data_IF_669324652847
#
_entry.id   IF_669324652847
#
_cell.length_a   1.000
_cell.length_b   1.000
_cell.length_c   1.000
_cell.angle_alpha   90.00
_cell.angle_beta   90.00
_cell.angle_gamma   90.00
#
_symmetry.space_group_name_H-M   'P 1'
#
loop_
_entity.id
_entity.type
_entity.pdbx_description
1 polymer ?
#
# COMPACT_ATOMS: atom_id res chain seq x y z
N UNK A 1 -42.08 44.46 -1.01
CA UNK A 1 -41.58 45.43 -2.43
C UNK A 1 -40.86 44.46 -3.13
N UNK A 2 -41.89 44.03 -4.53
CA UNK A 2 -41.18 42.95 -5.47
C UNK A 2 -40.39 43.47 -6.35
N UNK A 3 -39.49 42.96 -6.97
CA UNK A 3 -38.68 42.98 -8.79
C UNK A 3 -37.75 41.90 -8.37
N UNK A 4 -37.54 41.41 -9.40
CA UNK A 4 -38.40 40.68 -10.88
C UNK A 4 -37.52 41.80 -12.01
N UNK A 5 -36.53 40.87 -12.15
CA UNK A 5 -35.79 40.98 -13.45
C UNK A 5 -34.54 39.72 -13.70
N UNK A 6 -34.23 39.56 -14.62
CA UNK A 6 -34.91 39.06 -15.81
C UNK A 6 -34.05 38.14 -16.90
N UNK A 7 -34.16 37.17 -17.65
CA UNK A 7 -32.80 36.09 -18.26
C UNK A 7 -32.87 36.80 -19.53
N UNK A 8 -31.83 36.57 -19.90
CA UNK A 8 -31.11 36.90 -21.35
C UNK A 8 -30.19 35.01 -21.62
N UNK A 9 -31.03 34.73 -22.90
CA UNK A 9 -30.94 34.00 -23.83
C UNK A 9 -29.79 34.40 -24.99
N UNK A 10 -28.38 34.06 -25.32
CA UNK A 10 -27.33 34.03 -26.55
C UNK A 10 -27.63 33.08 -26.94
N UNK A 11 -27.67 33.06 -28.39
CA UNK A 11 -27.60 31.37 -29.05
C UNK A 11 -26.79 32.06 -30.47
N UNK A 12 -26.24 31.02 -31.50
CA UNK A 12 -26.02 30.79 -32.78
C UNK A 12 -24.77 31.74 -33.34
N UNK A 13 -23.74 31.55 -33.52
CA UNK A 13 -23.78 30.69 -34.94
C UNK A 13 -22.10 29.83 -35.23
N UNK A 14 -22.57 28.62 -36.16
CA UNK A 14 -21.64 27.64 -36.58
C UNK A 14 -20.68 28.89 -37.57
N UNK A 15 -19.54 28.34 -37.81
CA UNK A 15 -18.99 28.25 -39.52
C UNK A 15 -18.04 27.60 -39.69
N UNK A 16 -18.31 26.39 -40.78
CA UNK A 16 -17.38 25.28 -41.51
C UNK A 16 -16.82 25.72 -42.58
N UNK A 17 -15.18 25.77 -42.21
CA UNK A 17 -14.11 26.21 -43.67
C UNK A 17 -13.83 24.35 -44.21
N UNK A 18 -14.48 23.94 -45.33
CA UNK A 18 -13.53 23.09 -46.33
C UNK A 18 -12.97 24.63 -46.82
N UNK A 19 -11.50 23.71 -47.43
CA UNK A 19 -10.83 24.08 -48.27
C UNK A 19 -10.14 23.17 -49.10
N UNK A 20 -11.06 22.53 -50.38
CA UNK A 20 -10.82 22.27 -52.13
C UNK A 20 -9.07 22.40 -52.23
N UNK A 21 -8.24 21.87 -52.68
CA UNK A 21 -8.13 21.99 -53.64
C UNK A 21 -6.47 22.10 -54.55
N UNK A 22 -5.23 21.68 -55.30
CA UNK A 22 -4.29 21.49 -55.73
C UNK A 22 -3.68 20.38 -56.37
N UNK A 23 -4.02 19.45 -57.61
CA UNK A 23 -3.77 18.52 -58.21
C UNK A 23 -2.59 19.48 -59.11
N UNK A 24 -1.22 18.87 -58.40
CA UNK A 24 -0.40 18.92 -59.53
C UNK A 24 0.58 17.89 -60.18
N UNK A 25 0.38 17.47 -61.13
CA UNK A 25 1.11 16.37 -61.98
C UNK A 25 2.60 16.56 -62.39
N UNK A 26 3.57 16.59 -61.81
CA UNK A 26 5.19 16.37 -62.14
C UNK A 26 5.71 14.80 -62.55
N UNK A 27 6.23 15.27 -63.71
CA UNK A 27 6.63 13.80 -64.41
C UNK A 27 7.85 13.14 -63.68
N UNK A 28 8.58 12.14 -63.95
CA UNK A 28 9.77 11.39 -63.43
C UNK A 28 10.64 11.92 -64.11
N UNK A 29 11.58 12.17 -63.20
CA UNK A 29 13.20 12.39 -63.53
C UNK A 29 14.36 11.51 -62.94
N UNK A 30 14.69 10.97 -63.67
CA UNK A 30 15.68 10.05 -63.44
C UNK A 30 16.88 10.05 -62.86
N UNK A 31 17.04 10.19 -61.19
CA UNK A 31 18.44 10.58 -60.59
C UNK A 31 18.68 9.97 -59.08
N UNK A 32 19.87 8.97 -59.47
CA UNK A 32 20.18 7.99 -58.27
C UNK A 32 20.03 8.67 -56.75
N UNK A 33 19.85 7.48 -56.02
CA UNK A 33 19.21 7.43 -54.57
C UNK A 33 20.63 7.09 -54.09
N UNK A 34 20.96 7.11 -53.10
CA UNK A 34 22.24 6.41 -52.15
C UNK A 34 21.50 5.44 -51.86
N UNK A 35 22.90 4.28 -51.56
CA UNK A 35 22.60 3.09 -51.08
C UNK A 35 21.92 2.94 -50.00
N UNK A 36 20.67 1.85 -49.47
CA UNK A 36 20.24 1.82 -48.37
C UNK A 36 21.00 1.38 -47.02
N UNK A 37 21.27 2.26 -46.10
CA UNK A 37 22.18 1.69 -44.98
C UNK A 37 21.69 0.55 -44.15
N UNK A 38 22.69 -0.46 -44.21
CA UNK A 38 22.35 -1.71 -43.66
C UNK A 38 22.26 -1.15 -42.05
N UNK A 39 20.51 -1.95 -41.39
CA UNK A 39 19.75 -1.79 -40.50
C UNK A 39 21.09 -2.88 -39.36
N UNK A 40 21.37 -1.61 -38.98
CA UNK A 40 22.35 -1.96 -37.07
C UNK A 40 21.65 -3.54 -36.59
N UNK A 41 22.51 -3.83 -36.01
CA UNK A 41 21.79 -4.88 -34.82
C UNK A 41 20.98 -4.31 -34.12
N UNK A 42 19.60 -4.49 -33.70
CA UNK A 42 18.76 -4.42 -32.87
C UNK A 42 19.55 -5.11 -31.90
N UNK A 43 19.81 -4.43 -30.41
CA UNK A 43 19.88 -4.87 -29.10
C UNK A 43 19.40 -5.67 -28.66
N UNK A 44 18.96 -6.71 -29.09
CA UNK A 44 17.95 -7.70 -28.09
C UNK A 44 18.59 -7.31 -26.60
N UNK A 45 17.36 -6.73 -26.01
CA UNK A 45 18.28 -6.15 -23.88
C UNK A 45 18.01 -7.86 -23.57
N UNK A 46 19.13 -7.79 -23.06
CA UNK A 46 18.99 -9.27 -22.42
C UNK A 46 18.47 -9.58 -21.16
N UNK A 47 17.35 -10.37 -20.99
CA UNK A 47 16.35 -10.97 -20.00
C UNK A 47 17.25 -10.49 -18.80
N UNK A 48 17.15 -9.70 -17.85
CA UNK A 48 18.22 -9.43 -16.50
C UNK A 48 17.71 -11.24 -15.53
N UNK A 49 18.67 -11.92 -15.64
CA UNK A 49 17.68 -13.03 -14.39
C UNK A 49 17.47 -12.45 -13.25
N UNK A 50 16.72 -13.70 -12.77
CA UNK A 50 16.09 -13.42 -11.29
C UNK A 50 17.44 -13.99 -10.01
N UNK A 51 18.13 -13.25 -9.40
CA UNK A 51 18.89 -13.54 -8.63
C UNK A 51 18.81 -14.75 -7.78
N UNK A 52 19.59 -16.26 -8.04
CA UNK A 52 19.07 -17.41 -6.82
C UNK A 52 19.14 -16.95 -5.28
N UNK A 53 18.47 -17.23 -4.46
CA UNK A 53 18.08 -17.14 -3.04
C UNK A 53 19.51 -17.33 -2.33
N UNK A 54 20.05 -15.85 -1.64
CA UNK A 54 21.40 -16.00 -1.12
C UNK A 54 21.24 -17.41 0.12
N UNK A 55 22.21 -18.28 1.06
CA UNK A 55 21.72 -19.05 2.21
C UNK A 55 22.54 -18.22 3.48
N UNK A 56 21.23 -18.67 3.84
CA UNK A 56 21.61 -17.03 5.65
C UNK A 56 21.81 -18.67 6.51
N UNK A 57 22.61 -18.21 7.50
CA UNK A 57 23.13 -19.42 8.63
C UNK A 57 21.71 -18.97 9.95
N UNK A 58 21.55 -19.74 10.37
CA UNK A 58 20.29 -20.10 11.67
C UNK A 58 20.96 -18.27 12.58
N UNK A 59 22.32 -19.15 12.88
CA UNK A 59 23.04 -17.56 13.87
C UNK A 59 22.65 -16.31 12.92
N UNK A 60 23.16 -16.31 11.68
CA UNK A 60 23.20 -15.32 10.84
C UNK A 60 22.03 -14.41 10.53
N UNK A 61 20.95 -15.74 10.57
CA UNK A 61 19.53 -15.24 11.01
C UNK A 61 19.08 -14.42 12.52
N UNK A 62 19.25 -15.07 13.09
CA UNK A 62 19.21 -14.54 14.74
C UNK A 62 19.51 -12.79 14.57
N UNK A 63 20.49 -13.00 14.43
CA UNK A 63 20.88 -11.74 14.38
C UNK A 63 20.60 -10.71 13.79
N UNK A 64 20.14 -10.78 12.73
CA UNK A 64 19.15 -9.79 11.79
C UNK A 64 17.93 -8.95 12.78
N UNK A 65 17.36 -7.57 12.33
CA UNK A 65 16.83 -7.03 13.06
C UNK A 65 15.48 -7.29 12.97
N UNK A 66 14.65 -8.17 13.89
CA UNK A 66 13.28 -8.40 13.53
C UNK A 66 12.29 -6.99 13.02
N UNK A 67 11.66 -7.56 11.72
CA UNK A 67 10.84 -6.69 11.02
C UNK A 67 9.42 -6.68 11.63
N UNK A 68 9.12 -6.29 13.09
CA UNK A 68 7.75 -6.25 13.74
C UNK A 68 7.02 -5.10 13.89
N UNK A 69 5.94 -4.65 13.74
CA UNK A 69 5.42 -2.98 14.02
C UNK A 69 6.39 -1.79 14.28
N UNK A 70 6.88 -2.20 15.75
CA UNK A 70 7.99 -0.85 16.25
C UNK A 70 9.42 -1.14 15.40
N UNK A 71 9.53 -1.88 14.63
CA UNK A 71 11.33 -1.58 14.36
C UNK A 71 11.37 -0.77 12.93
N UNK A 72 12.55 0.22 13.41
CA UNK A 72 13.02 0.94 12.42
C UNK A 72 14.35 0.07 11.36
N UNK A 73 14.08 -0.49 10.09
CA UNK A 73 14.92 -0.73 9.32
C UNK A 73 15.16 -0.22 7.70
N UNK A 74 16.30 0.74 7.74
CA UNK A 74 16.51 1.40 6.82
C UNK A 74 16.77 0.29 5.18
N UNK A 75 17.28 -0.74 5.06
CA UNK A 75 17.37 -2.00 4.33
C UNK A 75 15.84 -2.24 3.78
N UNK A 76 15.18 -2.20 4.24
CA UNK A 76 13.67 -2.55 4.04
C UNK A 76 13.18 -1.11 2.24
N UNK A 77 11.89 -1.61 1.58
CA UNK A 77 11.69 -0.70 0.40
C UNK A 77 10.57 0.26 1.05
N UNK A 78 10.36 1.29 0.37
CA UNK A 78 9.15 1.96 0.69
C UNK A 78 8.15 1.65 -0.20
N UNK A 79 6.94 1.22 -0.01
CA UNK A 79 5.63 0.91 -0.73
C UNK A 79 4.57 2.09 -0.13
N UNK A 80 4.58 2.63 -1.74
CA UNK A 80 3.60 3.95 -1.72
C UNK A 80 2.38 4.10 -2.86
N UNK A 81 2.08 2.85 -2.61
CA UNK A 81 1.15 2.38 -3.62
C UNK A 81 -0.21 1.68 -3.66
N UNK A 82 -1.20 2.08 -3.65
CA UNK A 82 -2.41 0.88 -3.80
C UNK A 82 -2.28 -0.44 -4.30
N UNK A 83 -2.47 -1.47 -3.75
CA UNK A 83 -3.18 -2.79 -4.54
C UNK A 83 -4.30 -3.27 -4.36
N UNK A 84 -4.66 -4.13 -5.02
CA UNK A 84 -6.16 -4.81 -4.84
C UNK A 84 -6.11 -6.39 -4.78
N UNK A 85 -5.31 -6.80 -5.34
CA UNK A 85 -4.82 -8.38 -5.37
C UNK A 85 -3.43 -8.29 -4.63
N UNK A 86 -3.34 -9.46 -4.24
CA UNK A 86 -2.57 -10.60 -2.54
C UNK A 86 -2.78 -11.73 -3.25
N UNK A 87 -1.62 -12.47 -2.30
CA UNK A 87 -1.63 -13.87 -1.70
C UNK A 87 -0.92 -13.92 -0.48
N UNK A 88 -1.55 -14.57 0.43
CA UNK A 88 -1.64 -14.42 1.72
C UNK A 88 -0.69 -15.75 2.59
N UNK A 89 0.14 -15.49 3.11
CA UNK A 89 0.57 -16.66 3.32
C UNK A 89 1.23 -16.31 5.16
N UNK A 90 1.27 -17.63 5.93
CA UNK A 90 2.21 -17.95 6.53
C UNK A 90 3.27 -18.24 6.78
N UNK A 91 4.20 -17.77 7.90
CA UNK A 91 5.52 -18.10 7.68
C UNK A 91 6.02 -19.64 8.35
N UNK A 92 6.63 -20.53 7.59
CA UNK A 92 6.76 -21.46 8.17
C UNK A 92 8.09 -21.74 8.76
N UNK A 93 9.12 -20.73 8.94
CA UNK A 93 9.62 -20.50 10.28
C UNK A 93 10.37 -18.98 10.01
N UNK A 94 11.27 -18.76 11.33
CA UNK A 94 11.98 -17.53 10.82
C UNK A 94 12.45 -17.28 9.51
N UNK A 95 12.41 -16.12 8.57
CA UNK A 95 12.90 -15.81 7.18
C UNK A 95 13.59 -14.77 7.00
N UNK A 96 14.47 -14.31 6.52
CA UNK A 96 15.33 -13.54 6.15
C UNK A 96 14.59 -12.53 5.02
N UNK A 97 14.64 -11.50 5.12
CA UNK A 97 14.07 -10.11 4.31
C UNK A 97 15.61 -9.58 3.82
N UNK A 98 15.37 -9.20 2.46
CA UNK A 98 15.86 -8.91 1.22
C UNK A 98 15.63 -7.35 0.73
N UNK A 99 16.23 -6.41 0.78
CA UNK A 99 16.02 -5.19 -0.16
C UNK A 99 16.20 -5.29 -1.72
N UNK A 100 16.29 -4.62 -2.17
CA UNK A 100 15.65 -4.61 -3.83
C UNK A 100 16.39 -5.20 -4.45
N UNK A 101 18.21 -5.34 -4.40
CA UNK A 101 18.99 -5.96 -4.76
C UNK A 101 19.29 -7.39 -4.24
N UNK A 102 18.96 -7.73 -3.53
CA UNK A 102 18.66 -9.44 -3.15
C UNK A 102 19.88 -10.20 -2.73
N UNK A 103 20.99 -9.63 -2.59
CA UNK A 103 21.82 -9.80 -2.31
C UNK A 103 22.35 -10.16 -0.81
N UNK A 104 22.15 -9.22 0.51
CA UNK A 104 22.58 -9.45 1.79
C UNK A 104 20.71 -9.36 2.44
N UNK A 105 20.54 -10.39 3.36
CA UNK A 105 19.49 -10.05 4.42
C UNK A 105 19.63 -8.75 4.70
N UNK A 106 18.94 -8.14 5.13
CA UNK A 106 18.19 -6.78 5.97
C UNK A 106 17.72 -6.78 7.27
N UNK A 107 16.66 -7.71 7.39
CA UNK A 107 16.11 -7.92 8.43
C UNK A 107 15.25 -9.74 8.49
N UNK A 108 14.98 -10.02 9.40
CA UNK A 108 14.07 -11.07 9.48
C UNK A 108 12.67 -10.80 9.72
N UNK A 109 11.56 -12.13 9.44
CA UNK A 109 10.55 -12.18 10.05
C UNK A 109 11.06 -13.63 11.24
N UNK A 110 9.95 -12.82 12.27
CA UNK A 110 10.05 -14.10 13.34
C UNK A 110 8.72 -15.09 13.12
N UNK A 111 8.38 -16.02 13.05
CA UNK A 111 7.60 -17.04 12.74
C UNK A 111 6.33 -16.90 13.59
N UNK A 112 6.50 -16.60 14.82
CA UNK A 112 5.69 -16.31 15.77
C UNK A 112 5.59 -14.65 15.59
N UNK A 113 4.05 -14.39 15.63
CA UNK A 113 4.45 -12.58 16.18
C UNK A 113 4.49 -12.52 17.53
N UNK A 114 4.28 -10.95 17.73
CA UNK A 114 4.05 -10.40 19.15
C UNK A 114 3.17 -10.59 19.89
N UNK A 115 2.14 -11.41 19.52
CA UNK A 115 0.77 -12.25 20.38
C UNK A 115 1.15 -13.40 20.34
N UNK A 116 2.66 -14.41 19.75
CA UNK A 116 2.79 -15.21 20.12
C UNK A 116 2.05 -16.73 18.98
N UNK A 117 1.27 -15.84 17.71
CA UNK A 117 0.57 -16.35 17.06
C UNK A 117 1.31 -16.61 15.41
N UNK A 118 1.39 -17.69 14.53
CA UNK A 118 1.61 -17.57 13.54
C UNK A 118 1.53 -16.13 12.57
N UNK A 119 2.50 -15.83 12.23
CA UNK A 119 3.08 -14.54 11.45
C UNK A 119 2.07 -14.89 10.01
N UNK A 120 1.53 -14.06 9.73
CA UNK A 120 0.36 -13.80 8.31
C UNK A 120 1.00 -12.17 7.96
N UNK A 121 1.49 -12.84 6.49
CA UNK A 121 2.64 -11.79 5.53
C UNK A 121 1.55 -12.09 4.20
N UNK A 122 1.59 -10.61 3.45
CA UNK A 122 0.59 -10.75 1.99
C UNK A 122 1.75 -10.42 1.17
N UNK A 123 1.70 -11.19 0.45
CA UNK A 123 2.74 -11.12 -1.13
C UNK A 123 1.96 -10.63 -2.14
N UNK A 124 2.74 -9.61 -2.94
CA UNK A 124 2.53 -8.73 -3.97
C UNK A 124 2.43 -9.57 -5.51
N UNK A 125 3.80 -9.71 -5.35
CA UNK A 125 4.58 -10.72 -6.63
C UNK A 125 5.62 -11.50 -6.42
N UNK A 126 5.20 -12.63 -7.08
CA UNK A 126 6.17 -13.43 -7.24
C UNK A 126 6.79 -12.99 -8.49
N UNK A 127 8.40 -13.40 -8.14
CA UNK A 127 9.81 -13.59 -9.05
C UNK A 127 11.24 -14.72 -8.96
N UNK A 128 10.23 -16.00 -9.95
CA UNK A 128 11.29 -17.18 -9.38
C UNK A 128 11.10 -18.11 -7.87
N UNK A 129 11.87 -17.98 -7.33
CA UNK A 129 12.37 -18.06 -5.79
C UNK A 129 12.01 -17.11 -4.86
N UNK A 130 11.26 -16.07 -5.84
CA UNK A 130 11.62 -15.01 -4.66
C UNK A 130 9.92 -13.92 -4.37
N UNK A 131 9.19 -13.80 -3.67
CA UNK A 131 8.24 -13.38 -3.12
C UNK A 131 7.89 -11.82 -2.69
N UNK A 132 7.25 -10.90 -3.24
CA UNK A 132 7.64 -9.66 -3.00
C UNK A 132 6.35 -9.50 -1.83
N UNK A 133 6.50 -8.78 -0.60
CA UNK A 133 5.39 -8.80 0.29
C UNK A 133 5.62 -7.64 1.04
N UNK A 134 4.48 -7.21 1.59
CA UNK A 134 4.40 -5.93 2.11
C UNK A 134 4.94 -6.95 3.86
N UNK A 135 5.78 -5.93 4.59
CA UNK A 135 6.18 -5.86 5.66
C UNK A 135 5.70 -4.84 7.07
N UNK A 136 5.63 -5.42 8.18
CA UNK A 136 4.47 -4.62 9.30
C UNK A 136 6.00 -3.45 9.86
N UNK A 137 7.20 -3.47 9.48
CA UNK A 137 8.31 -2.08 10.05
C UNK A 137 8.39 -1.04 9.10
N UNK A 138 8.78 -0.68 9.46
CA UNK A 138 9.03 1.27 8.77
C UNK A 138 10.66 1.13 8.20
N UNK A 139 10.97 1.67 6.94
CA UNK A 139 11.90 2.08 6.83
C UNK A 139 12.93 3.19 7.92
N UNK A 140 12.00 4.44 8.12
CA UNK A 140 12.31 5.50 8.92
C UNK A 140 11.56 5.70 9.67
N UNK A 141 11.46 6.79 10.47
CA UNK A 141 10.55 7.91 11.10
C UNK A 141 10.40 9.25 10.59
N UNK A 142 9.32 9.35 10.41
CA UNK A 142 8.84 11.14 9.61
C UNK A 142 9.82 12.05 10.15
N UNK A 143 10.73 12.36 11.62
CA UNK A 143 11.12 13.12 11.62
C UNK A 143 12.65 13.12 10.73
N UNK A 144 13.56 11.66 11.01
CA UNK A 144 14.37 11.74 9.76
C UNK A 144 14.47 11.64 8.21
N UNK A 145 12.91 12.26 7.77
CA UNK A 145 12.51 12.34 6.40
C UNK A 145 13.18 13.56 5.75
N UNK A 146 13.19 14.58 6.51
CA UNK A 146 13.72 15.59 5.89
C UNK A 146 12.49 16.68 5.25
N UNK A 147 11.29 16.16 5.55
CA UNK A 147 9.87 17.02 5.55
C UNK A 147 9.32 16.35 3.77
N UNK A 148 10.13 15.49 3.84
CA UNK A 148 9.43 14.23 2.59
C UNK A 148 8.43 13.21 3.19
N UNK A 149 8.44 12.99 4.21
CA UNK A 149 7.23 11.98 4.99
C UNK A 149 8.10 11.04 5.12
N UNK A 150 7.93 9.48 5.75
CA UNK A 150 8.30 8.69 5.75
C UNK A 150 7.11 7.68 5.20
N UNK A 151 7.67 6.55 4.52
CA UNK A 151 6.93 5.67 3.50
C UNK A 151 5.66 5.11 4.78
N UNK A 152 4.51 5.24 4.69
CA UNK A 152 4.08 4.68 5.51
C UNK A 152 3.21 3.09 5.35
N UNK A 153 4.35 2.65 4.45
CA UNK A 153 4.50 1.44 4.07
C UNK A 153 5.85 0.71 3.71
N UNK A 154 6.21 -0.66 4.23
CA UNK A 154 7.14 -1.05 3.60
C UNK A 154 7.11 -2.52 3.09
N UNK A 155 8.28 -2.78 1.91
CA UNK A 155 8.16 -4.16 1.59
C UNK A 155 9.32 -5.05 1.35
N UNK A 156 9.68 -6.10 1.44
CA UNK A 156 11.34 -6.90 1.05
C UNK A 156 10.55 -8.32 0.75
N UNK A 157 11.79 -8.86 0.21
CA UNK A 157 11.83 -9.75 -0.74
C UNK A 157 11.92 -11.07 0.17
N UNK A 158 10.95 -12.15 -0.06
CA UNK A 158 11.30 -13.09 0.61
C UNK A 158 11.63 -14.42 0.22
N UNK A 159 12.18 -16.04 0.54
CA UNK A 159 12.47 -16.93 -0.31
C UNK A 159 11.14 -17.36 0.14
N UNK A 160 10.05 -17.91 -1.03
CA UNK A 160 9.12 -18.78 -1.32
C UNK A 160 9.18 -19.80 -0.75
N UNK A 161 10.16 -20.65 -0.14
CA UNK A 161 10.47 -21.37 0.92
C UNK A 161 10.31 -21.35 1.79
N UNK A 162 10.29 -20.04 2.54
CA UNK A 162 9.92 -20.13 4.04
C UNK A 162 8.69 -19.38 3.89
N UNK A 163 7.72 -19.99 3.41
CA UNK A 163 6.18 -19.63 2.91
C UNK A 163 5.24 -20.57 2.92
N UNK A 164 4.01 -20.39 3.82
CA UNK A 164 3.19 -21.21 3.28
C UNK A 164 2.08 -20.63 2.88
N UNK A 165 1.22 -20.96 1.63
CA UNK A 165 0.04 -19.79 1.56
C UNK A 165 -1.06 -20.32 2.41
N UNK A 166 -2.11 -19.67 2.58
CA UNK A 166 -2.97 -20.07 3.40
C UNK A 166 -4.33 -19.37 2.35
N UNK A 167 -5.31 -19.57 2.68
CA UNK A 167 -6.67 -18.97 1.93
C UNK A 167 -6.94 -17.31 2.02
N UNK A 168 -6.57 -16.70 0.73
CA UNK A 168 -6.59 -15.19 0.84
C UNK A 168 -7.78 -14.60 0.81
N UNK A 169 -7.85 -13.63 1.46
CA UNK A 169 -9.31 -12.92 2.00
C UNK A 169 -9.90 -12.85 0.60
N UNK A 170 -11.17 -12.57 0.30
CA UNK A 170 -12.07 -12.52 -0.90
C UNK A 170 -13.06 -11.08 -0.76
N UNK A 171 -12.12 -10.27 0.26
CA UNK A 171 -12.25 -8.57 0.56
C UNK A 171 -11.47 -7.86 1.18
N UNK A 172 -11.75 -6.64 0.82
CA UNK A 172 -10.59 -5.81 1.40
C UNK A 172 -11.39 -4.50 2.35
N UNK A 173 -10.25 -3.74 2.58
CA UNK A 173 -11.11 -2.73 3.85
C UNK A 173 -10.32 -1.53 2.66
N UNK A 174 -10.96 -0.57 2.54
CA UNK A 174 -11.34 0.35 2.00
C UNK A 174 -11.16 2.13 2.61
N UNK A 175 -10.51 2.40 3.73
CA UNK A 175 -10.13 3.55 3.97
C UNK A 175 -10.94 5.09 3.01
N UNK A 176 -11.80 5.77 3.17
CA UNK A 176 -11.41 6.92 2.38
C UNK A 176 -11.37 8.16 3.32
N UNK A 177 -10.41 8.41 3.39
CA UNK A 177 -10.14 9.99 4.19
C UNK A 177 -10.89 11.22 3.93
N UNK A 178 -10.91 11.58 2.73
CA UNK A 178 -12.03 12.72 2.16
C UNK A 178 -13.71 12.13 2.89
N UNK A 179 -14.00 10.79 2.85
CA UNK A 179 -15.05 10.96 2.89
C UNK A 179 -15.72 10.07 4.13
N UNK A 180 -14.69 9.93 4.87
CA UNK A 180 -14.48 9.78 6.26
C UNK A 180 -15.33 8.52 6.69
N UNK A 181 -15.01 7.47 5.87
CA UNK A 181 -15.61 6.13 5.85
C UNK A 181 -14.66 5.21 5.31
N UNK A 182 -15.52 3.80 5.45
CA UNK A 182 -14.74 2.50 6.02
C UNK A 182 -15.41 1.69 5.06
N UNK A 183 -14.95 1.28 4.36
CA UNK A 183 -15.72 0.02 3.12
C UNK A 183 -15.18 -1.53 3.31
N UNK A 184 -16.01 -2.43 3.47
CA UNK A 184 -15.55 -3.56 3.05
C UNK A 184 -16.01 -4.03 1.60
N UNK A 185 -14.93 -4.47 0.25
CA UNK A 185 -14.95 -4.01 -0.94
C UNK A 185 -14.73 -5.62 -1.21
N UNK A 186 -15.35 -6.53 -1.89
CA UNK A 186 -15.42 -8.05 -2.41
C UNK A 186 -14.17 -7.72 -3.66
N UNK A 187 -13.76 -8.87 -3.90
CA UNK A 187 -12.91 -9.08 -4.95
C UNK A 187 -13.37 -8.71 -6.14
N UNK A 188 -14.92 -8.28 -6.42
CA UNK A 188 -14.96 -8.04 -7.70
C UNK A 188 -15.49 -6.13 -7.97
N UNK A 189 -14.84 -5.68 -6.50
CA UNK A 189 -14.60 -4.20 -6.45
C UNK A 189 -16.28 -4.03 -5.87
N UNK A 190 -17.32 -4.78 -5.77
CA UNK A 190 -18.26 -4.50 -4.85
C UNK A 190 -18.21 -3.86 -3.23
N UNK A 191 -18.83 -2.32 -3.28
CA UNK A 191 -19.04 -2.57 -1.72
C UNK A 191 -20.05 -3.26 -0.83
N UNK A 192 -19.71 -4.14 0.08
CA UNK A 192 -20.38 -5.17 0.65
C UNK A 192 -20.85 -4.07 2.17
N UNK A 193 -20.23 -3.71 2.47
CA UNK A 193 -20.56 -2.83 3.79
C UNK A 193 -20.28 -1.41 4.04
N UNK A 194 -20.59 -0.59 4.14
CA UNK A 194 -19.90 0.82 4.38
C UNK A 194 -20.06 1.61 6.15
N UNK A 195 -19.59 2.34 6.63
CA UNK A 195 -19.53 2.63 8.08
C UNK A 195 -18.88 4.36 8.00
N UNK A 196 -19.22 4.90 8.76
CA UNK A 196 -18.49 6.88 9.03
C UNK A 196 -17.17 5.97 9.83
N UNK A 197 -16.33 6.56 9.64
CA UNK A 197 -14.58 6.82 10.55
C UNK A 197 -14.27 7.66 10.79
N UNK A 198 -14.01 7.96 12.10
CA UNK A 198 -12.69 9.06 12.55
C UNK A 198 -11.63 9.11 11.63
N UNK A 199 -10.73 9.66 10.98
CA UNK A 199 -9.51 9.62 10.72
C UNK A 199 -8.83 11.14 11.41
N UNK A 200 -7.52 10.86 10.65
CA UNK A 200 -6.50 11.45 11.38
C UNK A 200 -6.72 12.77 11.18
N UNK A 201 -6.47 14.11 12.03
CA UNK A 201 -6.41 15.37 12.05
C UNK A 201 -5.05 16.03 10.76
N UNK A 202 -5.59 17.17 10.47
CA UNK A 202 -4.27 17.74 9.59
C UNK A 202 -2.59 18.07 9.90
N UNK A 203 -2.54 17.99 11.58
CA UNK A 203 -1.11 17.99 12.00
C UNK A 203 -0.59 16.26 12.07
N UNK A 204 -1.71 15.56 12.06
CA UNK A 204 -1.32 13.96 12.21
C UNK A 204 -2.55 13.35 11.31
N UNK A 205 -2.47 13.03 9.85
CA UNK A 205 -3.09 12.65 9.01
C UNK A 205 -2.62 11.27 8.91
N UNK A 206 -4.26 10.33 8.63
CA UNK A 206 -3.98 9.11 8.08
C UNK A 206 -3.32 9.07 6.86
N UNK A 207 -2.99 8.50 6.82
CA UNK A 207 -1.87 8.17 5.61
C UNK A 207 -2.55 8.05 4.05
N UNK A 208 -2.70 8.39 2.99
CA UNK A 208 -3.11 8.10 1.61
C UNK A 208 -2.68 7.59 0.37
N UNK A 209 -2.81 7.02 -0.41
CA UNK A 209 -2.19 6.30 -1.30
C UNK A 209 -1.92 5.13 -1.27
N UNK A 210 -1.60 4.27 0.10
CA UNK A 210 -1.03 3.45 0.26
C UNK A 210 -1.77 2.19 0.43
N UNK A 211 -1.24 0.93 0.85
CA UNK A 211 -1.85 -0.31 0.79
C UNK A 211 -0.77 -1.00 2.06
N UNK A 212 -1.56 -1.30 3.45
CA UNK A 212 -1.50 -2.72 4.34
C UNK A 212 -2.35 -3.33 4.26
N UNK A 213 -2.08 -4.13 5.59
CA UNK A 213 -2.87 -5.34 5.52
C UNK A 213 -3.32 -5.50 6.99
N UNK A 214 -4.56 -6.27 7.75
CA UNK A 214 -4.91 -6.55 8.94
C UNK A 214 -3.44 -7.50 9.30
N UNK A 215 -3.05 -7.25 9.89
CA UNK A 215 -1.55 -7.79 10.86
C UNK A 215 -1.80 -8.65 11.63
N UNK A 216 -2.56 -8.00 12.66
CA UNK A 216 -3.44 -8.80 13.86
C UNK A 216 -4.54 -7.88 14.92
N UNK A 217 -4.73 -8.55 15.89
CA UNK A 217 -5.59 -8.01 16.76
C UNK A 217 -5.72 -8.43 18.28
N UNK A 218 -6.13 -7.75 19.19
CA UNK A 218 -6.01 -7.71 20.46
C UNK A 218 -7.02 -7.01 21.00
N UNK A 219 -7.22 -7.16 22.71
CA UNK A 219 -8.31 -6.29 23.34
C UNK A 219 -7.31 -5.65 24.17
N UNK A 220 -7.39 -4.28 24.31
CA UNK A 220 -6.46 -3.48 25.44
C UNK A 220 -7.26 -2.43 26.07
N UNK A 221 -7.98 -2.95 26.62
CA UNK A 221 -9.44 -1.58 27.47
C UNK A 221 -8.46 -0.58 28.13
N UNK A 222 -6.99 -0.36 28.16
CA UNK A 222 -6.45 0.35 28.53
C UNK A 222 -6.19 1.75 27.59
N UNK A 223 -6.20 1.44 26.83
CA UNK A 223 -6.41 2.31 25.19
C UNK A 223 -8.11 3.16 24.98
N UNK A 224 -8.90 2.90 25.83
CA UNK A 224 -9.74 3.38 25.72
C UNK A 224 -11.38 2.63 25.08
N UNK A 225 -10.90 1.32 24.13
CA UNK A 225 -11.40 0.47 23.60
C UNK A 225 -12.43 -0.36 24.51
N UNK A 226 -12.51 -0.07 25.50
CA UNK A 226 -13.14 -0.87 26.45
C UNK A 226 -12.78 -2.54 26.21
N UNK A 227 -13.93 -3.64 25.57
CA UNK A 227 -13.97 -5.21 25.27
C UNK A 227 -13.95 -4.98 23.67
N UNK A 228 -13.78 -3.72 22.83
CA UNK A 228 -13.85 -4.18 21.53
C UNK A 228 -12.22 -4.32 20.67
N UNK A 229 -12.17 -5.25 20.21
CA UNK A 229 -10.33 -5.45 19.86
C UNK A 229 -9.87 -4.40 18.56
N UNK A 230 -9.07 -4.35 18.74
CA UNK A 230 -8.10 -2.82 18.44
C UNK A 230 -7.37 -3.89 16.77
N UNK A 231 -7.79 -3.40 15.38
CA UNK A 231 -7.62 -3.68 14.42
C UNK A 231 -6.27 -3.23 13.92
N UNK A 232 -4.91 -4.20 14.21
CA UNK A 232 -3.73 -3.43 13.76
C UNK A 232 -3.25 -3.63 12.30
N UNK A 233 -3.16 -2.73 11.67
CA UNK A 233 -1.97 -2.92 10.70
C UNK A 233 -1.11 -2.66 10.28
N UNK A 234 -0.37 -3.13 9.14
CA UNK A 234 0.92 -3.24 8.76
C UNK A 234 1.13 -1.39 8.59
N UNK A 235 0.33 -0.19 8.26
CA UNK A 235 0.63 0.80 7.63
C UNK A 235 0.71 2.12 9.35
N UNK A 236 1.52 2.66 8.68
CA UNK A 236 2.68 3.92 9.70
C UNK A 236 2.33 4.92 9.78
N UNK A 237 2.16 6.09 10.05
CA UNK A 237 2.07 7.36 9.92
C UNK A 237 3.57 7.51 8.76
N UNK A 238 3.11 8.75 8.50
CA UNK A 238 3.83 9.32 7.17
C UNK A 238 4.65 10.70 7.91
N UNK A 239 3.70 11.32 8.78
CA UNK A 239 4.13 12.15 9.11
C UNK A 239 4.30 13.15 10.25
N UNK A 240 4.54 12.07 11.88
CA UNK A 240 4.71 12.38 12.54
C UNK A 240 5.24 10.96 13.11
N UNK A 241 6.22 11.27 14.29
CA UNK A 241 7.05 10.14 15.40
C UNK A 241 5.70 10.05 16.31
N UNK A 242 5.39 8.48 16.93
CA UNK A 242 4.53 8.47 17.46
C UNK A 242 5.63 7.84 19.04
N UNK A 243 5.15 7.92 20.15
CA UNK A 243 3.54 8.66 20.66
C UNK A 243 4.00 9.90 20.95
N UNK A 244 4.59 10.67 20.16
CA UNK A 244 4.91 12.21 20.97
C UNK A 244 5.64 12.12 22.24
N UNK A 245 6.51 11.13 22.08
CA UNK A 245 7.73 10.71 22.77
C UNK A 245 8.04 9.35 23.44
N UNK A 246 7.34 8.79 23.24
CA UNK A 246 7.52 7.19 23.47
C UNK A 246 8.25 6.11 22.40
N UNK A 247 7.23 4.68 22.31
CA UNK A 247 8.29 3.84 21.84
C UNK A 247 7.53 2.85 20.44
N UNK A 248 6.24 2.90 20.33
CA UNK A 248 5.23 2.32 19.13
C UNK A 248 5.25 2.82 17.82
N UNK A 249 6.30 3.57 17.54
CA UNK A 249 6.69 3.96 15.89
C UNK A 249 5.35 4.34 15.01
N UNK A 250 4.13 4.48 15.73
CA UNK A 250 3.62 5.43 14.35
C UNK A 250 2.09 4.39 13.64
N UNK A 251 1.83 3.24 14.47
CA UNK A 251 1.23 2.41 14.01
C UNK A 251 -0.20 2.93 13.96
N UNK A 252 -0.78 2.90 12.65
CA UNK A 252 -2.44 2.98 12.68
C UNK A 252 -3.02 1.49 12.40
N UNK A 253 -3.81 1.81 13.54
CA UNK A 253 -5.01 0.66 14.04
C UNK A 253 -6.38 1.28 13.22
N UNK A 254 -7.52 -0.11 13.28
CA UNK A 254 -8.90 0.36 13.33
C UNK A 254 -9.11 0.12 14.63
N UNK A 255 -10.01 0.94 15.34
CA UNK A 255 -10.55 0.64 16.95
C UNK A 255 -11.69 1.43 16.45
N UNK A 256 -12.33 0.99 18.30
CA UNK A 256 -13.98 1.58 18.52
C UNK A 256 -13.59 2.96 19.04
N UNK A 257 -14.24 3.92 19.04
CA UNK A 257 -14.51 5.17 19.89
C UNK A 257 -15.73 5.65 19.80
N UNK A 258 -16.23 6.06 21.28
CA UNK A 258 -17.47 7.15 21.10
C UNK A 258 -17.29 8.16 19.39
N UNK A 259 -16.67 8.44 19.27
CA UNK A 259 -16.85 9.63 18.09
C UNK A 259 -16.14 9.00 17.09
N UNK A 260 -16.92 8.51 15.97
CA UNK A 260 -16.73 7.71 15.16
C UNK A 260 -16.72 8.38 13.43
N UNK A 261 -16.33 9.73 13.32
CA UNK A 261 -16.85 10.59 12.22
C UNK A 261 -15.67 11.49 12.63
N UNK A 262 -15.47 12.25 11.41
CA UNK A 262 -14.53 13.96 11.43
C UNK A 262 -13.02 13.54 11.06
N UNK A 263 -12.43 14.72 11.26
CA UNK A 263 -10.75 14.38 11.34
C UNK A 263 -10.44 14.37 12.81
N UNK A 264 -10.22 13.16 13.33
CA UNK A 264 -10.47 13.44 14.89
C UNK A 264 -9.63 12.66 15.85
N UNK A 265 -8.24 11.74 15.13
CA UNK A 265 -7.56 11.15 15.47
C UNK A 265 -6.04 11.69 15.01
N UNK A 266 -4.90 10.60 15.65
CA UNK A 266 -3.37 10.75 15.37
C UNK A 266 -3.42 10.13 14.35
N UNK A 267 -4.13 9.81 13.15
CA UNK A 267 -3.85 9.09 12.19
C UNK A 267 -4.63 7.50 12.20
N UNK A 268 -4.81 7.15 13.23
CA UNK A 268 -5.98 6.09 13.31
C UNK A 268 -7.11 5.90 13.19
N UNK A 269 -7.83 4.85 13.02
CA UNK A 269 -9.33 4.92 12.14
C UNK A 269 -10.11 4.63 13.16
N UNK A 270 -10.71 5.47 13.62
CA UNK A 270 -11.96 5.72 15.13
C UNK A 270 -13.14 4.58 14.00
N UNK A 271 -14.02 4.04 14.75
CA UNK A 271 -14.98 2.88 13.95
C UNK A 271 -16.21 2.99 15.25
N UNK A 272 -17.24 2.51 14.51
CA UNK A 272 -18.37 2.15 15.25
C UNK A 272 -18.41 0.79 15.96
N UNK A 273 -19.04 0.40 16.74
CA UNK A 273 -18.88 -0.91 17.23
C UNK A 273 -19.13 -2.21 16.39
N UNK A 274 -20.46 -1.60 15.62
CA UNK A 274 -21.05 -2.17 14.32
C UNK A 274 -19.34 -2.50 13.44
N UNK A 275 -19.00 -1.52 13.16
CA UNK A 275 -17.48 -1.41 12.21
C UNK A 275 -16.64 -1.75 12.73
N UNK A 276 -16.45 -2.36 13.83
CA UNK A 276 -15.27 -2.78 14.40
C UNK A 276 -15.56 -4.52 14.05
N UNK A 277 -17.13 -4.87 14.73
CA UNK A 277 -16.99 -6.15 14.44
C UNK A 277 -17.19 -6.91 12.76
N UNK A 278 -17.10 -5.85 11.96
CA UNK A 278 -17.46 -6.32 10.69
C UNK A 278 -16.15 -6.36 10.49
N UNK A 279 -15.29 -5.59 10.75
CA UNK A 279 -13.94 -5.59 9.97
C UNK A 279 -13.23 -6.49 11.07
N UNK A 280 -13.42 -7.33 12.24
CA UNK A 280 -13.21 -8.04 13.07
C UNK A 280 -13.40 -9.95 12.66
N UNK A 281 -14.47 -9.88 11.88
CA UNK A 281 -14.86 -10.69 11.31
C UNK A 281 -14.17 -11.66 9.70
N UNK A 282 -12.90 -10.31 9.12
CA UNK A 282 -12.46 -10.25 8.34
C UNK A 282 -10.91 -11.16 8.80
N UNK A 283 -10.45 -11.76 8.04
CA UNK A 283 -9.43 -13.16 8.28
C UNK A 283 -8.18 -11.63 8.08
N UNK A 284 -6.96 -12.29 8.98
CA UNK A 284 -5.32 -11.59 8.92
C UNK A 284 -5.52 -11.60 7.85
N UNK A 285 -4.17 -10.77 7.54
CA UNK A 285 -3.56 -10.87 5.56
C UNK A 285 -4.52 -10.02 4.72
N UNK A 286 -6.22 -9.13 5.25
CA UNK A 286 -7.05 -8.49 4.86
C UNK A 286 -6.56 -7.59 4.32
N UNK A 287 -6.54 -6.88 2.66
CA UNK A 287 -5.79 -5.43 2.16
C UNK A 287 -6.51 -4.61 3.32
N UNK A 288 -5.85 -3.35 3.63
CA UNK A 288 -6.03 -1.78 4.04
C UNK A 288 -5.49 -0.95 3.41
N UNK A 289 -6.11 -0.82 2.20
CA UNK A 289 -5.99 1.02 1.07
C UNK A 289 -6.67 1.85 2.24
N UNK A 290 -5.79 2.59 1.91
CA UNK A 290 -6.36 4.53 2.21
C UNK A 290 -6.27 5.08 1.27
N UNK A 291 -7.31 6.42 0.92
CA UNK A 291 -7.18 6.63 -0.28
C UNK A 291 -8.01 8.23 0.30
#
# INVERSE_FOLDING_TARGET
MRTRTLWATIGVTAAAVAVTGAVAVAVPMLGGGPAPAAAGPTRSASASAVPSVPRVSPAALAALPEAQYSAVIGGLMPFDRTVTADTVFQLRADAPLFGAAREEPVARFAAADFLRQPTTVVGLRREGAWELVLTPARQQLPSASGGAGAAAQTSAWVPVASLREVSTPTSRIVISTKDQSVSIVSASGTVTERFDAGVGTADTPTPTGVTGYLEQRYVDPAQGTGDHPIQLTSLHSSAADEPYGGHDGGLIGLHWNATTSGAVSHGCVRLSSEAVAAVNALPLGTLVTVE
#
